data_IF_036253522690
#
_entry.id   IF_036253522690
#
_cell.length_a   1.000
_cell.length_b   1.000
_cell.length_c   1.000
_cell.angle_alpha   90.00
_cell.angle_beta   90.00
_cell.angle_gamma   90.00
#
_symmetry.space_group_name_H-M   'P 1'
#
loop_
_entity.id
_entity.type
_entity.pdbx_description
1 polymer ?
#
# COMPACT_ATOMS: atom_id res chain seq x y z
N UNK A 1 -4.16 -1.58 -6.45
CA UNK A 1 -5.26 -1.72 -5.82
C UNK A 1 -6.23 -3.55 -6.00
N UNK A 2 -6.88 -3.48 -5.05
CA UNK A 2 -8.01 -4.37 -5.12
C UNK A 2 -9.28 -4.08 -4.89
N UNK A 3 -10.00 -4.58 -5.42
CA UNK A 3 -11.54 -4.55 -5.11
C UNK A 3 -11.78 -5.89 -4.67
N UNK A 4 -12.39 -5.91 -3.64
CA UNK A 4 -13.18 -6.79 -2.65
C UNK A 4 -14.83 -6.79 -2.63
N UNK A 5 -15.24 -7.52 -2.98
CA UNK A 5 -17.09 -7.88 -2.13
C UNK A 5 -17.39 -8.66 -2.03
N UNK A 6 -18.43 -9.07 -1.25
CA UNK A 6 -18.80 -10.27 0.28
C UNK A 6 -20.14 -10.96 -0.96
N UNK A 7 -20.02 -12.11 -0.62
CA UNK A 7 -20.75 -12.48 -1.58
C UNK A 7 -22.28 -13.31 -1.05
N UNK A 8 -22.68 -12.52 -0.10
CA UNK A 8 -23.78 -12.48 1.14
C UNK A 8 -25.10 -11.70 0.27
N UNK A 9 -26.01 -12.25 -0.68
CA UNK A 9 -27.08 -11.18 -1.34
C UNK A 9 -27.45 -10.22 -0.31
N UNK A 10 -27.73 -10.80 0.95
CA UNK A 10 -28.99 -9.66 1.49
C UNK A 10 -28.15 -8.42 2.31
N UNK A 11 -27.00 -8.71 2.50
CA UNK A 11 -26.07 -7.71 3.50
C UNK A 11 -25.31 -7.38 2.55
N UNK A 12 -24.92 -7.59 1.09
CA UNK A 12 -23.74 -7.34 0.35
C UNK A 12 -24.05 -6.30 -0.78
N UNK A 13 -23.29 -5.58 -0.71
CA UNK A 13 -23.33 -4.61 -1.91
C UNK A 13 -22.28 -5.04 -2.88
N UNK A 14 -23.30 -4.84 -4.35
CA UNK A 14 -22.12 -5.37 -5.96
C UNK A 14 -21.14 -4.74 -6.09
N UNK A 15 -21.13 -3.66 -5.63
CA UNK A 15 -19.98 -2.58 -6.30
C UNK A 15 -18.59 -2.87 -5.50
N UNK A 16 -18.98 -3.90 -3.76
CA UNK A 16 -17.77 -3.99 -3.03
C UNK A 16 -16.91 -2.49 -2.83
N UNK A 17 -15.76 -2.74 -2.67
CA UNK A 17 -14.67 -1.80 -2.30
C UNK A 17 -13.32 -1.69 -2.69
N UNK A 18 -12.93 -0.43 -3.16
CA UNK A 18 -11.54 -0.67 -4.02
C UNK A 18 -10.34 -0.35 -2.69
N UNK A 19 -9.42 -1.34 -2.13
CA UNK A 19 -8.47 -1.26 -1.02
C UNK A 19 -7.13 -1.40 -1.84
N UNK A 20 -6.08 -0.95 -0.98
CA UNK A 20 -4.92 -0.96 -1.09
C UNK A 20 -4.23 -1.73 0.25
N UNK A 21 -3.79 -2.75 -0.11
CA UNK A 21 -2.84 -3.57 0.87
C UNK A 21 -1.60 -2.55 1.38
N UNK A 22 -1.77 -2.56 2.85
CA UNK A 22 -0.91 -1.46 3.44
C UNK A 22 -0.03 -1.94 4.27
N UNK A 23 -0.26 -3.46 4.60
CA UNK A 23 0.61 -4.38 5.92
C UNK A 23 0.34 -5.65 6.30
N UNK A 24 0.97 -6.46 6.23
CA UNK A 24 0.78 -8.07 6.85
C UNK A 24 -0.15 -8.14 7.86
N UNK A 25 -0.81 -8.96 8.32
CA UNK A 25 -1.56 -8.72 9.18
C UNK A 25 -1.67 -10.78 9.47
N UNK A 26 -1.37 -11.26 11.11
CA UNK A 26 -1.84 -12.33 11.32
C UNK A 26 -3.19 -12.60 11.91
N UNK A 27 -3.81 -13.53 11.60
CA UNK A 27 -5.17 -13.14 12.80
C UNK A 27 -5.74 -14.58 12.46
N UNK A 28 -7.28 -14.22 12.23
CA UNK A 28 -8.33 -14.86 12.26
C UNK A 28 -8.47 -16.14 11.66
N UNK A 29 -7.15 -16.45 10.57
CA UNK A 29 -7.40 -17.11 9.56
C UNK A 29 -7.78 -16.78 8.23
N UNK A 30 -7.95 -15.36 7.71
CA UNK A 30 -8.79 -14.73 7.00
C UNK A 30 -8.21 -14.42 5.91
N UNK A 31 -8.06 -14.37 4.43
CA UNK A 31 -6.96 -13.80 3.20
C UNK A 31 -7.16 -12.47 3.63
N UNK A 32 -8.12 -11.29 4.23
CA UNK A 32 -8.10 -9.81 4.29
C UNK A 32 -8.83 -10.10 5.47
N UNK A 33 -7.86 -8.53 6.40
CA UNK A 33 -8.39 -7.54 6.91
C UNK A 33 -8.34 -6.36 6.52
N UNK A 34 -10.05 -6.24 6.96
CA UNK A 34 -10.33 -5.21 5.82
C UNK A 34 -10.27 -3.79 7.37
N UNK A 35 -9.99 -2.75 7.00
CA UNK A 35 -10.56 -1.45 8.00
C UNK A 35 -11.57 -1.67 8.64
N UNK A 36 -12.46 -1.04 9.20
CA UNK A 36 -13.94 -0.86 9.53
C UNK A 36 -14.41 -0.47 8.47
N UNK A 37 -13.94 0.39 7.90
CA UNK A 37 -14.40 1.65 7.50
C UNK A 37 -14.53 1.31 5.76
N UNK A 38 -13.29 0.11 5.27
CA UNK A 38 -13.50 -0.23 4.31
C UNK A 38 -14.64 -1.57 4.29
N UNK A 39 -14.63 -2.66 5.52
CA UNK A 39 -15.38 -3.51 5.90
C UNK A 39 -16.91 -2.93 6.16
N UNK A 40 -17.51 -1.60 6.08
CA UNK A 40 -18.95 -1.03 5.84
C UNK A 40 -19.05 -1.07 4.74
N UNK A 41 -18.10 -0.31 4.04
CA UNK A 41 -18.44 -0.32 2.74
C UNK A 41 -18.79 -1.30 1.51
N UNK A 42 -18.72 -2.52 2.32
CA UNK A 42 -19.07 -4.18 1.64
C UNK A 42 -20.44 -4.24 1.61
N UNK A 43 -21.07 -3.36 2.44
CA UNK A 43 -22.63 -3.66 3.09
C UNK A 43 -23.53 -2.83 1.82
N UNK A 44 -24.50 -3.20 1.63
CA UNK A 44 -25.70 -2.57 1.22
C UNK A 44 -26.38 -1.29 2.29
N UNK A 45 -26.57 -0.34 1.50
CA UNK A 45 -27.48 0.78 2.11
C UNK A 45 -28.04 0.19 3.23
N UNK A 46 -27.95 0.29 4.59
CA UNK A 46 -28.92 0.01 5.85
C UNK A 46 -27.99 -1.20 6.15
N UNK A 47 -27.29 -2.03 5.50
CA UNK A 47 -27.04 -3.03 6.25
C UNK A 47 -25.74 -3.55 7.17
N UNK A 48 -25.16 -2.08 6.95
CA UNK A 48 -23.87 -2.27 7.33
C UNK A 48 -23.27 -2.77 8.56
N UNK A 49 -24.53 -2.28 9.99
CA UNK A 49 -24.34 -2.74 11.34
C UNK A 49 -24.43 -4.25 11.33
N UNK A 50 -25.54 -4.39 10.42
CA UNK A 50 -25.50 -6.08 10.48
C UNK A 50 -24.32 -7.05 10.08
N UNK A 51 -23.68 -6.41 8.63
CA UNK A 51 -22.84 -6.78 8.56
C UNK A 51 -21.56 -6.80 9.10
N UNK A 52 -21.32 -5.82 9.59
CA UNK A 52 -20.34 -5.67 10.74
C UNK A 52 -20.53 -6.45 12.43
N UNK A 53 -21.59 -6.95 12.45
CA UNK A 53 -21.87 -7.90 13.65
C UNK A 53 -21.97 -9.67 13.36
N UNK A 54 -21.36 -9.64 11.54
CA UNK A 54 -20.84 -11.20 11.85
C UNK A 54 -19.22 -11.27 11.83
N UNK A 55 -18.70 -10.36 11.76
CA UNK A 55 -17.15 -9.83 11.86
C UNK A 55 -16.40 -10.81 10.81
N UNK A 56 -16.50 -11.94 10.00
CA UNK A 56 -15.99 -12.44 9.17
C UNK A 56 -17.15 -13.10 7.75
N UNK A 57 -16.37 -12.90 6.65
CA UNK A 57 -17.69 -12.70 5.43
C UNK A 57 -16.91 -13.48 4.51
N UNK A 58 -17.57 -14.29 3.80
CA UNK A 58 -16.98 -14.68 2.46
C UNK A 58 -16.79 -13.29 1.71
N UNK A 59 -15.81 -13.65 0.57
CA UNK A 59 -15.28 -12.20 -0.94
C UNK A 59 -14.83 -13.29 -2.02
N UNK A 60 -15.48 -12.04 -2.64
CA UNK A 60 -14.72 -12.01 -4.07
C UNK A 60 -13.75 -10.91 -3.98
N UNK A 61 -12.54 -11.22 -5.14
CA UNK A 61 -11.50 -10.15 -5.14
C UNK A 61 -10.92 -9.95 -6.52
N UNK A 62 -10.44 -9.46 -6.91
CA UNK A 62 -9.67 -8.92 -8.48
C UNK A 62 -8.73 -7.66 -8.37
N UNK A 63 -7.68 -7.57 -8.73
CA UNK A 63 -6.46 -6.64 -9.10
C UNK A 63 -7.75 -5.68 -9.72
N UNK A 64 -7.46 -4.30 -9.77
CA UNK A 64 -7.89 -3.17 -10.11
C UNK A 64 -7.08 -2.21 -10.59
N UNK A 65 -7.06 -1.38 -11.64
CA UNK A 65 -6.14 -0.54 -11.99
C UNK A 65 -6.07 0.22 -10.82
N UNK A 66 -5.30 1.15 -9.76
CA UNK A 66 -4.45 2.20 -9.10
C UNK A 66 -5.33 3.88 -9.79
N UNK A 67 -5.96 3.95 -8.74
CA UNK A 67 -6.32 5.21 -9.11
C UNK A 67 -6.19 6.61 -7.83
N UNK A 68 -5.42 7.35 -7.80
CA UNK A 68 -5.20 8.70 -6.88
C UNK A 68 -5.85 9.75 -7.38
N UNK A 69 -6.94 10.27 -6.51
CA UNK A 69 -7.41 12.00 -7.15
C UNK A 69 -6.37 12.68 -6.88
N UNK A 70 -5.90 13.33 -7.54
CA UNK A 70 -4.98 14.43 -7.49
C UNK A 70 -3.39 14.28 -7.54
N UNK A 71 -3.28 13.18 -7.59
CA UNK A 71 -1.68 12.18 -8.02
C UNK A 71 -1.75 11.69 -9.66
N UNK A 72 -1.14 11.73 -9.95
CA UNK A 72 -0.42 11.68 -11.48
C UNK A 72 0.59 10.68 -11.33
N UNK A 73 1.40 10.80 -10.49
CA UNK A 73 3.55 10.61 -10.37
C UNK A 73 3.47 9.23 -8.76
N UNK A 74 4.01 8.83 -9.24
CA UNK A 74 4.22 7.85 -7.95
C UNK A 74 5.00 9.04 -6.81
N UNK A 75 5.01 8.66 -5.39
CA UNK A 75 5.72 9.79 -5.06
C UNK A 75 6.73 8.98 -3.81
N UNK A 76 7.52 9.52 -3.35
CA UNK A 76 8.66 8.85 -2.26
C UNK A 76 8.29 9.93 -0.99
N UNK A 77 8.24 8.45 0.18
CA UNK A 77 8.52 9.69 1.28
C UNK A 77 9.29 9.30 2.25
N UNK A 78 10.44 10.01 2.58
CA UNK A 78 11.44 9.11 3.75
C UNK A 78 10.58 8.44 5.04
N UNK A 79 10.79 7.37 5.09
CA UNK A 79 10.43 6.72 6.84
C UNK A 79 11.06 7.38 7.70
N UNK A 80 10.29 7.63 9.12
CA UNK A 80 10.46 7.72 10.15
C UNK A 80 11.63 7.58 10.69
N UNK A 81 12.11 5.93 10.36
CA UNK A 81 13.25 5.08 11.05
C UNK A 81 14.53 5.06 10.41
N UNK A 82 14.68 6.54 8.97
CA UNK A 82 15.59 6.49 8.62
C UNK A 82 16.27 7.15 9.58
N UNK A 83 17.78 7.09 9.36
CA UNK A 83 18.74 7.60 10.39
C UNK A 83 19.95 8.15 9.81
N UNK A 84 20.24 9.54 9.23
CA UNK A 84 21.46 9.73 8.92
C UNK A 84 22.48 9.56 9.71
N UNK A 85 23.97 9.22 9.07
CA UNK A 85 24.41 8.90 7.63
C UNK A 85 23.81 7.56 7.27
N UNK A 86 23.63 6.49 8.26
CA UNK A 86 23.58 5.42 8.11
C UNK A 86 22.83 4.35 7.59
N UNK A 87 21.52 4.92 7.67
CA UNK A 87 19.91 4.25 7.19
C UNK A 87 19.63 5.13 6.23
N UNK A 88 18.96 4.46 5.28
CA UNK A 88 17.64 5.00 4.50
C UNK A 88 16.66 4.12 4.30
N UNK A 89 15.52 4.27 4.61
CA UNK A 89 14.31 3.59 4.64
C UNK A 89 13.00 4.81 3.49
N UNK A 90 12.77 4.49 2.23
CA UNK A 90 12.04 4.82 1.76
C UNK A 90 10.40 4.53 1.45
N UNK A 91 9.29 4.78 1.35
CA UNK A 91 8.25 4.52 0.89
C UNK A 91 7.46 4.90 0.37
N UNK A 92 7.55 3.73 -1.17
CA UNK A 92 6.83 4.70 -2.39
C UNK A 92 5.26 4.66 -2.32
N UNK A 93 4.53 5.75 -2.47
CA UNK A 93 3.29 5.88 -2.42
C UNK A 93 2.51 6.62 -3.60
N UNK A 94 1.54 6.92 -4.02
CA UNK A 94 0.76 7.08 -4.88
C UNK A 94 1.23 5.99 -6.50
N UNK A 95 1.36 4.83 -6.58
CA UNK A 95 1.63 4.19 -7.88
C UNK A 95 0.54 4.01 -8.22
N UNK A 96 0.07 5.05 -9.52
CA UNK A 96 -0.97 4.37 -10.44
C UNK A 96 -0.87 3.66 -11.05
N UNK A 97 -1.96 2.89 -11.86
CA UNK A 97 -1.99 2.49 -13.11
C UNK A 97 -2.11 0.70 -12.76
N UNK A 98 -1.79 -0.35 -14.08
CA UNK A 98 -2.37 -1.73 -13.70
C UNK A 98 -0.85 -2.52 -12.81
N UNK A 99 0.62 -1.78 -13.06
CA UNK A 99 2.28 -2.12 -13.17
C UNK A 99 2.58 -2.22 -11.74
N UNK A 100 2.94 -3.22 -11.00
CA UNK A 100 4.20 -3.03 -9.94
C UNK A 100 4.73 -2.40 -10.15
N UNK A 101 5.21 -1.67 -8.80
CA UNK A 101 6.79 -1.29 -8.82
C UNK A 101 8.14 -2.45 -8.79
N UNK A 102 8.50 -3.07 -9.84
CA UNK A 102 9.69 -3.97 -9.54
C UNK A 102 10.90 -3.89 -9.27
N UNK A 103 11.31 -2.55 -9.16
CA UNK A 103 12.75 -1.92 -9.36
C UNK A 103 12.29 -0.48 -8.84
N UNK A 104 13.36 -0.08 -7.58
CA UNK A 104 13.77 1.40 -7.22
C UNK A 104 15.27 1.61 -7.05
N UNK A 105 15.66 2.61 -8.11
CA UNK A 105 16.85 3.09 -7.94
C UNK A 105 17.01 4.18 -7.43
N UNK A 106 18.12 4.07 -6.29
CA UNK A 106 18.77 5.82 -5.83
C UNK A 106 20.29 6.15 -6.08
N UNK A 107 20.06 7.09 -6.68
CA UNK A 107 21.40 7.94 -7.35
C UNK A 107 21.60 9.07 -5.91
N UNK A 108 22.58 9.24 -5.88
CA UNK A 108 23.50 10.10 -4.88
C UNK A 108 23.88 11.11 -6.07
N UNK A 109 23.57 12.13 -5.71
CA UNK A 109 24.17 13.07 -6.92
C UNK A 109 25.15 13.87 -6.10
N UNK A 110 26.78 13.46 -6.19
CA UNK A 110 27.55 14.54 -5.11
C UNK A 110 27.65 16.13 -5.75
N UNK A 111 27.13 16.86 -5.63
CA UNK A 111 27.11 18.06 -6.01
C UNK A 111 28.68 18.39 -5.65
N UNK A 112 29.34 19.09 -6.36
CA UNK A 112 30.99 19.20 -5.87
C UNK A 112 30.67 20.82 -5.76
N UNK A 113 30.25 20.90 -4.15
CA UNK A 113 30.40 22.33 -3.54
C UNK A 113 31.97 21.72 -2.48
N UNK A 114 32.52 22.76 -2.99
CA UNK A 114 33.99 22.84 -2.03
C UNK A 114 34.36 22.99 -0.91
N UNK A 115 33.52 22.48 0.37
CA UNK A 115 33.68 22.39 1.68
C UNK A 115 32.97 21.67 2.17
N UNK A 116 32.63 20.65 2.04
CA UNK A 116 32.19 18.83 2.92
C UNK A 116 33.52 18.09 3.12
N UNK A 117 34.25 18.43 3.81
CA UNK A 117 35.43 17.77 4.79
C UNK A 117 34.37 16.25 4.84
N UNK A 118 34.84 15.24 4.63
CA UNK A 118 34.70 13.98 5.16
C UNK A 118 33.10 13.42 5.74
N UNK A 119 32.44 13.03 4.08
CA UNK A 119 31.82 12.30 4.17
C UNK A 119 32.07 10.75 3.45
N UNK A 120 32.93 9.70 4.12
CA UNK A 120 32.58 8.64 3.12
C UNK A 120 31.23 8.08 3.12
N UNK A 121 30.05 8.14 2.59
CA UNK A 121 28.76 7.48 2.37
C UNK A 121 29.22 6.40 0.99
N UNK A 122 29.12 5.40 1.42
CA UNK A 122 28.92 3.87 0.91
C UNK A 122 27.91 3.52 0.76
N UNK A 123 27.06 4.12 -0.01
CA UNK A 123 25.66 3.61 -0.63
C UNK A 123 26.08 2.54 -1.83
N UNK A 124 25.96 1.09 -1.41
CA UNK A 124 25.75 0.11 -2.01
C UNK A 124 24.63 0.83 -3.38
N UNK A 125 25.91 0.78 -4.90
CA UNK A 125 25.29 1.69 -5.72
C UNK A 125 24.13 0.65 -6.36
N UNK A 126 23.54 -0.35 -6.03
CA UNK A 126 22.25 -0.80 -6.58
C UNK A 126 21.80 -1.49 -5.16
N UNK A 127 20.54 -0.89 -4.42
CA UNK A 127 19.30 -0.85 -3.52
C UNK A 127 18.18 -1.92 -4.46
N UNK A 128 19.01 -3.24 -4.80
CA UNK A 128 17.54 -3.93 -5.09
C UNK A 128 16.70 -4.98 -4.24
N UNK A 129 15.53 -3.71 -4.19
CA UNK A 129 14.31 -4.45 -3.37
C UNK A 129 13.77 -4.87 -4.35
N UNK A 130 13.40 -6.33 -4.14
CA UNK A 130 12.74 -7.21 -4.36
C UNK A 130 11.46 -7.05 -3.47
N UNK A 131 10.36 -6.89 -4.00
CA UNK A 131 9.01 -6.66 -3.63
C UNK A 131 8.32 -8.26 -3.51
N UNK A 132 8.14 -9.25 -3.06
CA UNK A 132 7.54 -10.31 -2.96
C UNK A 132 6.20 -9.86 -2.39
N UNK A 133 5.04 -10.08 -2.88
CA UNK A 133 3.69 -10.56 -2.95
C UNK A 133 3.36 -11.60 -1.88
#
# INVERSE_FOLDING_TARGET
MTQVRCTNPHLCSYDGVNVVVTDYGEGDRTDFILSPRAYTKLALPNAAKELFAYGVVDVEFKRVSCKYSGYNNAMYKIHENSRFPHYLALVVIYVAGQNDVACVEVWQVILHASRVKDFNFSIPTHVTCKFSL
#
